data_IF_568194344957
#
_entry.id   IF_568194344957
#
_cell.length_a   1.000
_cell.length_b   1.000
_cell.length_c   1.000
_cell.angle_alpha   90.00
_cell.angle_beta   90.00
_cell.angle_gamma   90.00
#
_symmetry.space_group_name_H-M   'P 1'
#
loop_
_entity.id
_entity.type
_entity.pdbx_description
1 polymer ?
#
# COMPACT_ATOMS: atom_id res chain seq x y z
N UNK A 1 41.79 -0.36 -72.35
CA UNK A 1 41.82 0.60 -71.77
C UNK A 1 40.94 0.23 -70.47
N UNK A 2 41.44 -0.17 -68.98
CA UNK A 2 41.64 0.70 -68.45
C UNK A 2 40.84 1.83 -67.89
N UNK A 3 40.60 1.32 -66.59
CA UNK A 3 40.48 2.76 -65.21
C UNK A 3 38.99 2.94 -65.40
N UNK A 4 38.39 2.73 -64.36
CA UNK A 4 37.91 3.65 -63.36
C UNK A 4 37.90 2.69 -61.98
N UNK A 5 38.69 2.57 -61.12
CA UNK A 5 38.63 2.38 -59.87
C UNK A 5 37.67 3.15 -58.95
N UNK A 6 36.49 2.56 -58.23
CA UNK A 6 35.77 3.14 -57.54
C UNK A 6 37.02 2.78 -55.67
N UNK A 7 37.59 4.10 -55.90
CA UNK A 7 38.26 4.47 -54.52
C UNK A 7 37.46 4.76 -52.95
N UNK A 8 37.35 3.63 -52.49
CA UNK A 8 37.06 3.67 -50.78
C UNK A 8 38.12 4.78 -50.54
N UNK A 9 37.28 5.76 -50.06
CA UNK A 9 37.45 6.35 -48.79
C UNK A 9 37.11 7.68 -48.82
N UNK A 10 35.54 7.84 -48.09
CA UNK A 10 35.46 9.18 -47.54
C UNK A 10 34.68 8.58 -46.51
N UNK A 11 35.04 8.14 -44.97
CA UNK A 11 34.25 8.67 -43.79
C UNK A 11 33.06 9.30 -43.50
N UNK A 12 32.40 9.54 -44.28
CA UNK A 12 31.10 9.75 -43.73
C UNK A 12 30.97 9.97 -42.41
N UNK A 13 31.40 11.27 -41.17
CA UNK A 13 31.01 10.98 -40.19
C UNK A 13 29.13 10.92 -39.65
N UNK A 14 29.00 9.34 -39.67
CA UNK A 14 27.95 9.31 -39.41
C UNK A 14 27.02 9.50 -38.00
N UNK A 15 26.63 10.76 -38.19
CA UNK A 15 25.72 11.63 -37.22
C UNK A 15 24.93 10.44 -37.05
N UNK A 16 24.35 9.74 -35.69
CA UNK A 16 23.87 8.87 -35.59
C UNK A 16 22.21 9.26 -35.52
N UNK A 17 21.79 9.57 -36.80
CA UNK A 17 20.06 9.86 -36.63
C UNK A 17 19.33 8.73 -35.99
N UNK A 18 18.67 9.47 -35.07
CA UNK A 18 17.33 8.07 -34.42
C UNK A 18 16.25 7.96 -35.10
N UNK A 19 16.53 7.39 -35.89
CA UNK A 19 15.38 7.10 -37.49
C UNK A 19 14.03 7.71 -36.54
N UNK A 20 13.35 9.21 -36.85
CA UNK A 20 12.35 9.48 -36.41
C UNK A 20 10.92 8.59 -36.96
N UNK A 21 10.64 7.81 -36.68
CA UNK A 21 9.30 6.83 -36.64
C UNK A 21 7.72 7.21 -36.47
N UNK A 22 8.06 8.86 -36.36
CA UNK A 22 6.47 9.19 -36.27
C UNK A 22 6.19 9.64 -37.38
N UNK A 23 6.75 9.31 -38.76
CA UNK A 23 5.83 9.72 -39.97
C UNK A 23 6.14 8.34 -40.74
N UNK A 24 6.00 7.23 -40.37
CA UNK A 24 6.39 5.92 -41.17
C UNK A 24 5.16 4.93 -40.40
N UNK A 25 3.60 5.21 -41.03
CA UNK A 25 2.78 4.41 -40.49
C UNK A 25 2.55 2.65 -41.16
N UNK A 26 2.12 1.79 -40.69
CA UNK A 26 1.59 0.90 -41.65
C UNK A 26 0.51 1.36 -42.55
N UNK A 27 -0.38 2.31 -42.15
CA UNK A 27 -1.35 2.79 -42.82
C UNK A 27 -1.29 3.59 -43.70
N UNK A 28 0.22 3.80 -44.03
CA UNK A 28 0.48 4.70 -45.25
C UNK A 28 1.05 3.72 -46.12
N UNK A 29 1.40 2.78 -46.20
CA UNK A 29 2.53 1.55 -46.64
C UNK A 29 1.02 1.18 -47.38
N UNK A 30 -0.32 0.43 -46.67
CA UNK A 30 -1.38 0.14 -46.96
C UNK A 30 -2.08 0.86 -48.03
N UNK A 31 -1.89 2.21 -47.36
CA UNK A 31 -2.64 3.14 -48.26
C UNK A 31 -1.89 3.14 -50.09
N UNK A 32 -0.60 3.21 -50.15
CA UNK A 32 0.30 3.18 -51.17
C UNK A 32 -0.24 1.96 -51.77
N UNK A 33 0.05 0.55 -51.36
CA UNK A 33 -0.22 -0.94 -51.94
C UNK A 33 -1.48 -0.92 -52.26
N UNK A 34 -2.58 -0.30 -51.92
CA UNK A 34 -4.00 -0.35 -52.21
C UNK A 34 -4.38 0.25 -53.27
N UNK A 35 -3.64 1.45 -53.67
CA UNK A 35 -3.64 2.35 -54.31
C UNK A 35 -3.14 2.00 -56.08
N UNK A 36 -2.19 1.12 -55.34
CA UNK A 36 -1.17 0.13 -56.89
C UNK A 36 -1.87 -0.88 -57.26
N UNK A 37 -2.54 -1.60 -56.58
CA UNK A 37 -3.59 -2.51 -57.17
C UNK A 37 -4.79 -2.43 -57.56
N UNK A 38 -5.61 -0.81 -57.65
CA UNK A 38 -6.64 -0.66 -58.11
C UNK A 38 -7.30 -1.45 -59.30
N UNK A 39 -5.87 -1.42 -60.43
CA UNK A 39 -6.15 -1.50 -61.75
C UNK A 39 -6.02 -3.39 -62.47
N UNK A 40 -5.69 -4.08 -60.83
CA UNK A 40 -5.24 -5.38 -61.13
C UNK A 40 -6.14 -6.65 -59.86
N UNK A 41 -7.19 -6.22 -60.42
CA UNK A 41 -8.53 -6.82 -59.74
C UNK A 41 -9.08 -8.55 -60.25
N UNK A 42 -7.85 -9.49 -60.95
CA UNK A 42 -8.18 -11.01 -61.67
C UNK A 42 -7.03 -11.66 -60.97
N UNK A 43 -5.97 -11.05 -60.10
CA UNK A 43 -5.06 -11.86 -59.86
C UNK A 43 -5.08 -12.27 -58.72
N UNK A 44 -4.70 -13.49 -58.22
CA UNK A 44 -5.01 -14.30 -56.55
C UNK A 44 -4.22 -13.99 -56.07
N UNK A 45 -2.74 -13.35 -56.77
CA UNK A 45 -1.82 -12.83 -55.60
C UNK A 45 -1.83 -11.73 -55.10
N UNK A 46 -3.23 -11.11 -56.02
CA UNK A 46 -3.09 -9.63 -55.37
C UNK A 46 -4.33 -9.66 -54.39
N UNK A 47 -5.56 -10.62 -54.84
CA UNK A 47 -6.66 -10.93 -53.59
C UNK A 47 -5.81 -11.45 -52.30
N UNK A 48 -4.83 -12.25 -52.14
CA UNK A 48 -4.10 -12.76 -51.34
C UNK A 48 -3.50 -11.64 -50.21
N UNK A 49 -3.11 -10.46 -50.70
CA UNK A 49 -1.69 -9.94 -50.87
C UNK A 49 -2.76 -8.45 -49.60
N UNK A 50 -4.32 -8.22 -50.64
CA UNK A 50 -5.60 -7.22 -49.98
C UNK A 50 -6.46 -8.14 -48.70
N UNK A 51 -6.45 -9.27 -48.71
CA UNK A 51 -7.25 -9.99 -47.56
C UNK A 51 -5.61 -9.78 -46.66
N UNK A 52 -4.49 -10.12 -46.57
CA UNK A 52 -3.52 -10.06 -45.51
C UNK A 52 -3.44 -8.60 -44.77
N UNK A 53 -3.56 -7.27 -45.64
CA UNK A 53 -3.68 -6.23 -45.22
C UNK A 53 -5.06 -5.85 -44.23
N UNK A 54 -6.00 -6.51 -44.94
CA UNK A 54 -7.42 -6.03 -44.44
C UNK A 54 -7.23 -6.84 -42.22
N UNK A 55 -6.63 -7.97 -42.79
CA UNK A 55 -6.16 -8.95 -41.54
C UNK A 55 -4.81 -8.44 -40.36
N UNK A 56 -4.11 -6.87 -41.04
CA UNK A 56 -3.39 -6.68 -40.43
C UNK A 56 -1.67 -7.53 -40.94
N UNK A 57 -1.63 -8.80 -41.24
CA UNK A 57 -0.81 -9.51 -41.23
C UNK A 57 0.17 -9.47 -42.22
N UNK A 58 0.00 -8.40 -43.28
CA UNK A 58 0.67 -8.29 -44.38
C UNK A 58 2.31 -7.46 -43.75
N UNK A 59 3.22 -7.75 -43.91
CA UNK A 59 4.50 -7.25 -43.72
C UNK A 59 4.64 -6.40 -42.33
N UNK A 60 4.64 -7.27 -41.09
CA UNK A 60 4.53 -7.06 -40.16
C UNK A 60 5.57 -6.86 -39.56
N UNK A 61 5.96 -5.42 -38.80
CA UNK A 61 7.37 -5.61 -38.24
C UNK A 61 7.46 -6.53 -37.00
N UNK A 62 8.86 -7.10 -36.72
CA UNK A 62 8.86 -8.13 -35.82
C UNK A 62 8.95 -7.41 -34.53
N UNK A 63 9.73 -6.02 -34.23
CA UNK A 63 9.41 -5.38 -33.01
C UNK A 63 8.33 -3.97 -33.42
N UNK A 64 7.42 -4.54 -32.60
CA UNK A 64 5.71 -3.33 -32.35
C UNK A 64 5.80 -3.14 -30.80
N UNK A 65 4.56 -2.20 -30.67
CA UNK A 65 4.50 -1.82 -29.59
C UNK A 65 3.08 -3.14 -28.35
N UNK A 66 2.70 -3.93 -29.75
CA UNK A 66 2.37 -5.17 -29.13
C UNK A 66 2.69 -6.43 -28.21
N UNK A 67 4.11 -5.92 -28.51
CA UNK A 67 4.93 -7.36 -28.49
C UNK A 67 5.00 -7.22 -26.64
N UNK A 68 4.88 -5.38 -26.53
CA UNK A 68 5.01 -5.53 -24.78
C UNK A 68 4.07 -6.27 -23.42
N UNK A 69 2.94 -6.85 -24.47
CA UNK A 69 2.03 -7.83 -23.89
C UNK A 69 2.30 -9.09 -23.64
N UNK A 70 3.26 -9.64 -24.30
CA UNK A 70 4.46 -11.16 -23.83
C UNK A 70 4.79 -11.52 -22.84
N UNK A 71 4.46 -12.10 -21.83
CA UNK A 71 4.77 -12.75 -20.67
C UNK A 71 6.39 -12.89 -20.66
N UNK A 72 7.09 -12.17 -19.82
CA UNK A 72 7.88 -12.72 -19.31
C UNK A 72 8.60 -14.27 -19.32
N UNK A 73 7.48 -15.42 -18.72
CA UNK A 73 7.24 -15.99 -18.95
C UNK A 73 7.64 -17.14 -20.03
N UNK A 74 7.28 -16.74 -21.31
CA UNK A 74 7.15 -16.89 -22.43
C UNK A 74 8.62 -17.34 -23.17
N UNK A 75 9.68 -16.01 -22.70
CA UNK A 75 11.10 -15.80 -22.96
C UNK A 75 12.24 -16.68 -22.01
N UNK A 76 11.23 -16.68 -20.86
CA UNK A 76 12.40 -17.70 -19.57
C UNK A 76 12.21 -18.92 -19.87
N UNK A 77 11.19 -19.63 -20.71
CA UNK A 77 11.09 -21.18 -21.30
C UNK A 77 11.79 -21.50 -22.72
N UNK A 78 12.37 -20.04 -23.60
CA UNK A 78 12.74 -20.30 -24.48
C UNK A 78 14.70 -19.82 -23.71
N UNK A 79 14.77 -19.02 -22.84
CA UNK A 79 15.77 -18.37 -22.69
C UNK A 79 16.50 -20.58 -21.99
N UNK A 80 15.53 -20.78 -21.04
CA UNK A 80 15.73 -22.34 -20.44
C UNK A 80 16.38 -23.22 -21.37
N UNK A 81 15.50 -23.36 -22.79
CA UNK A 81 15.69 -24.36 -23.21
C UNK A 81 17.13 -23.80 -24.49
N UNK A 82 17.61 -22.93 -24.66
CA UNK A 82 18.64 -22.24 -25.02
C UNK A 82 19.73 -22.72 -24.52
N UNK A 83 19.56 -22.58 -22.77
CA UNK A 83 20.76 -23.04 -21.87
C UNK A 83 21.09 -24.29 -22.15
N UNK A 84 19.82 -25.15 -21.79
CA UNK A 84 19.84 -26.60 -21.75
C UNK A 84 20.83 -27.36 -22.79
N UNK A 85 20.83 -26.49 -24.36
CA UNK A 85 21.22 -27.10 -25.58
C UNK A 85 22.39 -26.49 -25.59
N UNK A 86 22.95 -25.31 -24.88
CA UNK A 86 24.45 -24.81 -25.02
C UNK A 86 25.66 -25.56 -24.03
N UNK A 87 24.23 -25.84 -22.83
CA UNK A 87 25.54 -26.75 -22.09
C UNK A 87 25.84 -28.01 -22.29
N UNK A 88 25.35 -28.52 -23.61
CA UNK A 88 26.27 -29.59 -24.53
C UNK A 88 27.65 -29.24 -24.55
N UNK A 89 27.79 -28.40 -25.20
CA UNK A 89 29.41 -27.38 -26.13
C UNK A 89 29.66 -26.28 -25.25
N UNK A 90 29.08 -25.91 -24.63
CA UNK A 90 29.64 -25.25 -23.42
C UNK A 90 30.02 -25.41 -22.03
N UNK A 91 31.25 -26.05 -21.55
CA UNK A 91 30.96 -26.67 -20.48
C UNK A 91 31.38 -25.65 -19.46
N UNK A 92 31.52 -24.25 -20.03
CA UNK A 92 31.53 -23.15 -18.57
C UNK A 92 29.99 -23.16 -18.09
N UNK A 93 29.16 -23.17 -19.02
CA UNK A 93 27.91 -22.95 -18.26
C UNK A 93 27.51 -23.84 -17.03
N UNK A 94 27.84 -25.02 -17.01
CA UNK A 94 27.87 -25.44 -15.68
C UNK A 94 28.80 -25.39 -14.39
N UNK A 95 29.77 -24.63 -14.52
CA UNK A 95 30.70 -24.06 -13.40
C UNK A 95 29.81 -23.62 -12.14
N UNK A 96 30.35 -23.87 -11.30
CA UNK A 96 29.80 -23.47 -9.91
C UNK A 96 29.87 -22.28 -9.28
N UNK A 97 29.53 -21.10 -9.17
CA UNK A 97 30.28 -19.76 -8.02
C UNK A 97 30.08 -20.53 -6.47
N UNK A 98 30.89 -19.44 -5.74
CA UNK A 98 30.40 -19.85 -4.39
C UNK A 98 29.24 -19.84 -3.54
N UNK A 99 28.41 -19.34 -4.73
CA UNK A 99 26.81 -19.24 -4.36
C UNK A 99 25.95 -20.78 -4.64
N UNK A 100 26.52 -21.88 -5.03
CA UNK A 100 26.70 -22.89 -5.05
C UNK A 100 25.37 -22.86 -6.79
N UNK A 101 25.34 -22.13 -7.50
CA UNK A 101 24.59 -21.82 -8.80
C UNK A 101 25.71 -22.13 -10.07
N UNK A 102 24.83 -22.71 -10.89
CA UNK A 102 25.83 -22.56 -12.07
C UNK A 102 25.52 -21.43 -13.14
N UNK A 103 26.41 -21.02 -13.64
CA UNK A 103 26.15 -19.89 -14.66
C UNK A 103 24.90 -19.93 -15.34
N UNK A 104 24.57 -21.36 -16.12
CA UNK A 104 23.09 -20.80 -16.49
C UNK A 104 21.93 -20.56 -15.80
N UNK A 105 22.07 -21.03 -13.83
CA UNK A 105 21.23 -20.74 -13.48
C UNK A 105 20.86 -19.02 -13.01
N UNK A 106 22.81 -18.64 -12.96
CA UNK A 106 22.84 -16.83 -12.72
C UNK A 106 21.75 -16.52 -14.15
N UNK A 107 22.13 -16.46 -14.79
CA UNK A 107 21.89 -15.96 -16.53
C UNK A 107 20.09 -15.96 -16.51
N UNK A 108 19.36 -17.11 -15.92
CA UNK A 108 18.03 -17.12 -15.82
C UNK A 108 17.12 -16.57 -14.88
N UNK A 109 18.07 -16.34 -13.52
CA UNK A 109 18.17 -15.26 -12.47
C UNK A 109 17.98 -14.01 -12.78
N UNK A 110 18.78 -13.61 -13.29
CA UNK A 110 19.25 -12.21 -14.23
C UNK A 110 18.04 -12.32 -14.96
N UNK A 111 17.90 -12.74 -15.38
CA UNK A 111 16.47 -12.74 -16.79
C UNK A 111 15.42 -12.72 -15.76
N UNK A 112 14.63 -13.22 -15.30
CA UNK A 112 13.57 -13.31 -14.50
C UNK A 112 13.31 -12.19 -12.99
N UNK A 113 14.92 -11.83 -12.50
CA UNK A 113 14.85 -11.48 -11.35
C UNK A 113 14.38 -9.34 -11.60
N UNK A 114 12.78 -9.51 -10.45
CA UNK A 114 12.46 -8.23 -10.62
C UNK A 114 12.76 -7.66 -9.23
N UNK A 115 12.89 -6.52 -8.92
CA UNK A 115 13.54 -5.84 -7.48
C UNK A 115 11.95 -5.37 -7.19
N UNK A 116 11.57 -6.22 -6.01
CA UNK A 116 10.32 -5.83 -5.31
C UNK A 116 10.22 -4.09 -5.35
N UNK A 117 9.52 -3.13 -5.48
CA UNK A 117 8.75 -1.86 -5.23
C UNK A 117 9.04 -1.14 -4.43
N UNK A 118 9.13 -2.08 -3.21
CA UNK A 118 9.02 -1.64 -1.63
C UNK A 118 10.79 -1.56 -1.20
N UNK A 119 11.61 -2.21 -2.35
CA UNK A 119 12.71 -2.09 -1.79
C UNK A 119 13.58 -1.15 -2.48
N UNK A 120 12.95 -0.50 -3.50
CA UNK A 120 13.49 0.75 -4.21
C UNK A 120 14.99 1.03 -4.49
N UNK A 121 15.76 1.80 -4.82
CA UNK A 121 16.75 2.19 -5.55
C UNK A 121 18.05 1.31 -4.36
N UNK A 122 18.97 0.56 -4.99
CA UNK A 122 19.63 -0.51 -4.41
C UNK A 122 20.91 0.87 -4.05
N UNK A 123 21.38 1.93 -4.62
CA UNK A 123 22.32 2.99 -4.56
C UNK A 123 22.92 3.12 -2.97
N UNK A 124 24.20 3.04 -2.70
CA UNK A 124 24.79 2.99 -1.25
C UNK A 124 24.11 4.75 -0.92
N UNK A 125 24.72 5.55 -1.90
CA UNK A 125 24.59 7.20 -1.78
C UNK A 125 23.30 8.03 -2.16
N UNK A 126 22.21 7.16 -2.45
CA UNK A 126 21.00 7.27 -3.18
C UNK A 126 20.22 8.33 -2.26
N UNK A 127 20.05 9.53 -2.26
CA UNK A 127 19.29 10.76 -1.57
C UNK A 127 17.82 10.32 -1.26
N UNK A 128 17.62 9.61 -2.43
CA UNK A 128 15.90 9.25 -2.49
C UNK A 128 15.85 7.44 -1.94
N UNK A 129 17.10 6.55 -1.16
CA UNK A 129 16.90 5.36 -1.44
C UNK A 129 16.50 5.40 0.04
N UNK A 130 15.83 4.12 0.60
CA UNK A 130 15.57 3.61 1.95
C UNK A 130 15.94 2.37 2.39
N UNK A 131 16.87 2.02 1.54
CA UNK A 131 16.98 0.70 1.65
C UNK A 131 18.34 0.44 2.86
N UNK A 132 17.39 -0.55 3.44
CA UNK A 132 18.40 -1.13 4.93
C UNK A 132 19.20 -2.22 4.09
N UNK A 133 20.32 -2.08 4.31
CA UNK A 133 21.38 -3.15 4.04
C UNK A 133 22.03 -4.02 5.36
N UNK A 134 22.21 -5.09 5.72
CA UNK A 134 22.71 -5.41 6.71
C UNK A 134 24.24 -6.21 6.62
N UNK A 135 24.85 -5.98 5.23
CA UNK A 135 26.28 -6.05 4.95
C UNK A 135 26.30 -5.43 3.85
N UNK A 136 27.82 -5.19 3.77
CA UNK A 136 28.29 -4.23 2.60
C UNK A 136 28.28 -4.80 1.64
N UNK A 137 28.50 -4.06 0.30
CA UNK A 137 29.26 -4.85 -0.92
C UNK A 137 27.99 -4.74 -2.19
N UNK A 138 28.35 -5.24 -3.00
CA UNK A 138 27.50 -5.77 -4.50
C UNK A 138 25.93 -6.73 -4.22
N UNK A 139 25.06 -5.69 -4.20
CA UNK A 139 23.77 -6.79 -4.06
C UNK A 139 23.37 -7.30 -5.43
N UNK A 140 22.85 -8.72 -5.81
CA UNK A 140 23.16 -9.56 -6.80
C UNK A 140 21.82 -10.06 -6.71
N UNK A 141 20.83 -10.36 -7.96
CA UNK A 141 19.36 -11.16 -7.67
C UNK A 141 19.31 -12.58 -6.67
N UNK A 142 20.40 -13.18 -6.52
CA UNK A 142 20.77 -14.53 -5.83
C UNK A 142 21.04 -14.32 -3.92
N UNK A 143 21.77 -12.98 -3.80
CA UNK A 143 22.02 -12.72 -2.56
C UNK A 143 20.87 -11.51 -1.77
N UNK A 144 20.33 -11.04 -2.72
CA UNK A 144 19.36 -9.99 -1.71
C UNK A 144 18.82 -9.62 -1.16
N UNK A 145 18.34 -11.08 -0.55
CA UNK A 145 17.54 -11.59 0.66
C UNK A 145 18.41 -11.70 1.99
N UNK A 146 20.24 -11.93 1.70
CA UNK A 146 21.39 -12.00 2.96
C UNK A 146 21.60 -10.69 3.09
N UNK A 147 22.23 -9.74 2.08
CA UNK A 147 22.68 -8.59 2.33
C UNK A 147 21.62 -7.38 2.39
N UNK A 148 20.26 -7.84 2.41
CA UNK A 148 19.22 -6.08 2.52
C UNK A 148 18.07 -7.04 3.66
N UNK A 149 18.00 -6.23 4.49
CA UNK A 149 16.64 -6.27 5.66
C UNK A 149 15.41 -6.00 4.39
N UNK A 150 15.15 -6.97 4.16
CA UNK A 150 13.59 -6.64 3.15
C UNK A 150 12.74 -6.28 3.99
N UNK A 151 12.72 -6.71 5.53
CA UNK A 151 11.00 -6.19 6.86
C UNK A 151 11.95 -4.53 7.37
N UNK A 152 12.58 -4.71 7.11
CA UNK A 152 12.86 -3.20 7.31
C UNK A 152 12.86 -2.22 6.23
N UNK A 153 13.73 -2.09 5.06
CA UNK A 153 13.02 -1.85 4.18
C UNK A 153 12.03 -1.35 3.70
N UNK A 154 11.03 -2.52 3.90
CA UNK A 154 9.71 -2.45 3.60
C UNK A 154 9.02 -1.44 4.41
N UNK A 155 9.56 -1.43 5.82
CA UNK A 155 9.29 -0.42 6.75
C UNK A 155 9.70 1.09 6.45
N UNK A 156 10.61 1.15 6.45
CA UNK A 156 11.33 2.18 6.06
C UNK A 156 10.34 3.19 4.73
N UNK A 157 10.26 2.15 3.58
CA UNK A 157 9.06 2.22 2.35
C UNK A 157 8.21 3.28 2.76
N UNK A 158 7.56 2.18 3.79
CA UNK A 158 5.67 2.83 4.15
C UNK A 158 6.14 4.27 5.08
N UNK A 159 7.33 4.30 5.89
CA UNK A 159 7.63 5.21 6.82
C UNK A 159 7.48 6.44 5.62
N UNK A 160 8.41 6.09 4.37
CA UNK A 160 8.75 7.60 4.00
C UNK A 160 7.32 8.38 2.61
N UNK A 161 6.31 7.15 2.94
CA UNK A 161 5.01 7.04 2.00
C UNK A 161 3.63 7.86 3.33
N UNK A 162 3.81 7.60 4.18
CA UNK A 162 2.85 7.71 5.31
C UNK A 162 3.99 9.61 5.62
N UNK A 163 2.24 10.11 5.77
CA UNK A 163 1.63 11.55 6.25
C UNK A 163 2.65 11.64 7.85
N UNK A 164 2.47 13.07 8.02
CA UNK A 164 3.11 13.01 9.50
C UNK A 164 1.40 13.80 10.00
N UNK A 165 1.52 13.88 11.24
CA UNK A 165 0.27 13.92 12.11
C UNK A 165 -0.24 15.46 11.98
N UNK A 166 -0.87 15.86 11.60
CA UNK A 166 -1.31 17.39 11.19
C UNK A 166 -0.97 18.45 12.67
N UNK A 167 -0.98 17.63 13.85
CA UNK A 167 -0.89 18.76 14.80
C UNK A 167 0.33 18.19 15.64
N UNK A 168 1.53 17.52 14.95
CA UNK A 168 2.19 16.61 16.09
C UNK A 168 3.60 16.65 14.73
N UNK A 169 4.62 17.77 14.98
CA UNK A 169 5.40 17.82 14.07
C UNK A 169 6.41 16.64 14.30
N UNK A 170 6.99 15.44 12.77
CA UNK A 170 8.16 14.67 12.99
C UNK A 170 7.05 13.28 13.60
N UNK A 171 5.82 13.52 14.33
CA UNK A 171 4.84 12.12 14.56
C UNK A 171 4.11 11.53 13.24
N UNK A 172 4.28 10.54 12.71
CA UNK A 172 3.75 9.71 11.49
C UNK A 172 2.19 9.68 12.15
N UNK A 173 1.21 9.55 11.53
CA UNK A 173 0.00 8.72 11.70
C UNK A 173 -0.53 7.71 11.35
N UNK A 174 -0.85 7.00 12.58
CA UNK A 174 -1.72 5.73 12.67
C UNK A 174 -2.58 5.23 11.43
N UNK A 175 -2.33 3.89 11.41
CA UNK A 175 -3.46 3.21 10.21
C UNK A 175 -4.97 3.91 10.74
N UNK A 176 -6.09 3.45 9.47
CA UNK A 176 -6.95 4.10 9.83
C UNK A 176 -7.55 3.01 10.72
N UNK A 177 -7.57 1.90 10.71
CA UNK A 177 -7.88 0.86 11.39
C UNK A 177 -7.34 0.72 12.58
N UNK A 178 -6.62 1.46 12.77
CA UNK A 178 -5.90 1.15 14.75
C UNK A 178 -7.26 1.56 15.60
N UNK A 179 -7.17 0.63 16.57
CA UNK A 179 -8.06 0.79 17.91
C UNK A 179 -8.16 1.53 18.50
N UNK A 180 -7.43 2.34 18.88
CA UNK A 180 -7.30 3.73 19.40
C UNK A 180 -7.86 4.89 18.29
N UNK A 181 -7.79 4.67 16.76
CA UNK A 181 -8.17 5.61 15.72
C UNK A 181 -9.39 5.42 15.48
N UNK A 182 -9.75 4.41 15.38
CA UNK A 182 -11.53 3.78 15.19
C UNK A 182 -12.08 4.13 16.79
N UNK A 183 -10.99 4.40 17.33
CA UNK A 183 -12.13 4.66 19.39
C UNK A 183 -12.01 6.37 19.34
N UNK A 184 -11.40 6.98 18.30
CA UNK A 184 -11.64 8.46 18.30
C UNK A 184 -12.47 8.51 17.20
N UNK A 185 -12.65 7.89 16.33
CA UNK A 185 -13.52 8.18 15.07
C UNK A 185 -15.22 8.56 15.81
N UNK A 186 -14.92 7.00 16.19
CA UNK A 186 -16.94 7.03 16.68
C UNK A 186 -17.21 7.69 18.06
N UNK A 187 -16.00 7.78 18.71
CA UNK A 187 -16.23 9.26 20.08
C UNK A 187 -16.37 10.57 19.28
N UNK A 188 -15.91 10.96 18.78
CA UNK A 188 -15.89 11.91 17.97
C UNK A 188 -17.41 12.39 17.01
N UNK A 189 -18.22 11.48 16.91
CA UNK A 189 -19.18 11.02 16.43
C UNK A 189 -20.18 11.44 17.40
N UNK A 190 -19.85 10.28 18.40
CA UNK A 190 -21.12 10.11 19.40
C UNK A 190 -21.01 11.28 20.12
N UNK A 191 -20.13 11.81 20.47
CA UNK A 191 -20.21 13.43 21.27
C UNK A 191 -20.77 14.93 20.78
N UNK A 192 -21.38 14.49 19.07
CA UNK A 192 -22.05 14.98 18.50
C UNK A 192 -23.29 15.01 18.49
N UNK A 193 -23.71 13.84 19.32
CA UNK A 193 -25.05 13.26 19.35
C UNK A 193 -25.89 15.05 20.34
N UNK A 194 -26.81 15.12 19.79
CA UNK A 194 -27.62 15.87 20.51
C UNK A 194 -29.20 15.03 20.75
N UNK A 195 -30.24 15.45 21.99
CA UNK A 195 -31.21 14.96 22.07
C UNK A 195 -32.01 15.89 22.44
N UNK A 196 -33.01 16.40 21.68
CA UNK A 196 -33.57 18.01 21.72
C UNK A 196 -32.81 19.52 21.48
N UNK A 197 -32.01 19.21 21.05
CA UNK A 197 -30.96 19.99 20.89
C UNK A 197 -30.26 20.23 21.77
N UNK A 198 -30.61 19.34 23.24
CA UNK A 198 -29.40 19.71 24.48
C UNK A 198 -28.12 17.74 24.00
N UNK A 199 -27.01 18.12 24.59
CA UNK A 199 -26.17 17.12 24.18
C UNK A 199 -26.11 15.83 25.27
N UNK A 200 -25.91 14.87 24.53
CA UNK A 200 -26.30 13.32 25.60
C UNK A 200 -25.13 13.72 26.61
N UNK A 201 -26.16 12.98 27.82
CA UNK A 201 -24.97 12.38 29.49
C UNK A 201 -24.01 11.99 28.63
N UNK A 202 -23.01 11.73 29.95
CA UNK A 202 -21.85 11.05 29.63
C UNK A 202 -22.18 9.51 29.67
N UNK A 203 -22.44 9.14 30.80
CA UNK A 203 -23.25 7.53 31.22
C UNK A 203 -24.04 6.84 29.74
N UNK A 204 -25.03 8.05 28.95
CA UNK A 204 -25.71 7.25 28.09
C UNK A 204 -24.33 6.97 26.91
N UNK A 205 -23.73 7.53 26.59
CA UNK A 205 -22.44 8.08 25.96
C UNK A 205 -21.83 6.58 25.80
N UNK A 206 -21.30 6.58 26.99
CA UNK A 206 -20.54 5.26 27.52
C UNK A 206 -21.41 3.96 27.19
N UNK A 207 -22.78 3.89 27.41
CA UNK A 207 -23.47 2.73 27.20
C UNK A 207 -23.55 2.84 25.68
N UNK A 208 -24.31 3.97 24.57
CA UNK A 208 -24.22 3.58 23.46
C UNK A 208 -22.79 2.95 22.97
N UNK A 209 -22.28 3.72 23.41
CA UNK A 209 -20.55 3.13 22.96
C UNK A 209 -20.26 1.14 23.44
N UNK A 210 -20.55 0.85 24.28
CA UNK A 210 -20.19 -0.44 25.12
C UNK A 210 -21.18 -1.60 23.98
N UNK A 211 -22.60 -0.71 24.19
CA UNK A 211 -23.78 -1.58 23.76
C UNK A 211 -23.87 -1.98 22.27
N UNK A 212 -23.38 -0.78 21.90
CA UNK A 212 -24.00 -0.39 20.09
C UNK A 212 -22.49 -0.64 19.12
N UNK A 213 -21.78 0.42 19.78
CA UNK A 213 -20.66 -0.41 18.67
C UNK A 213 -19.24 -1.23 19.32
N UNK A 214 -19.18 -1.23 20.26
CA UNK A 214 -17.85 -2.99 20.73
C UNK A 214 -18.57 -3.97 19.92
N UNK A 215 -19.69 -4.30 19.40
CA UNK A 215 -19.95 -5.70 18.81
C UNK A 215 -19.18 -4.97 17.83
N UNK A 216 -18.30 -4.06 17.22
CA UNK A 216 -17.78 -4.00 15.95
C UNK A 216 -18.63 -3.84 14.23
N UNK A 217 -19.71 -4.12 14.32
CA UNK A 217 -20.82 -3.91 13.44
C UNK A 217 -21.34 -2.23 13.04
N UNK A 218 -21.29 -1.85 11.74
CA UNK A 218 -21.34 -0.61 11.25
C UNK A 218 -23.09 -0.48 12.26
N UNK A 219 -23.47 0.82 13.02
CA UNK A 219 -24.28 0.68 13.62
C UNK A 219 -25.17 1.65 12.87
N UNK A 220 -26.39 1.50 12.12
CA UNK A 220 -27.54 2.54 11.85
C UNK A 220 -28.27 3.21 12.57
N UNK A 221 -28.81 4.75 12.19
CA UNK A 221 -29.33 5.20 12.72
C UNK A 221 -30.67 5.03 13.08
N UNK A 222 -31.52 3.89 12.63
CA UNK A 222 -32.29 3.39 12.93
C UNK A 222 -32.09 2.83 14.00
N UNK A 223 -31.18 1.44 14.37
CA UNK A 223 -30.70 0.70 15.68
C UNK A 223 -30.29 1.55 16.61
N UNK A 224 -29.41 3.32 16.68
CA UNK A 224 -29.42 3.86 17.45
C UNK A 224 -30.82 4.29 17.64
N UNK A 225 -31.67 4.95 17.14
CA UNK A 225 -33.02 5.30 17.81
C UNK A 225 -33.80 4.17 18.56
N UNK A 226 -33.78 2.86 17.54
CA UNK A 226 -34.46 1.72 18.69
C UNK A 226 -33.89 1.38 20.24
N UNK A 227 -32.33 1.66 20.12
CA UNK A 227 -31.89 1.28 21.38
C UNK A 227 -32.10 2.49 22.30
N UNK A 228 -31.99 3.85 21.67
CA UNK A 228 -32.67 5.34 22.47
C UNK A 228 -34.13 4.96 23.08
N UNK A 229 -35.21 4.54 22.06
CA UNK A 229 -36.28 4.24 22.69
C UNK A 229 -36.04 3.48 23.93
N UNK A 230 -35.49 2.43 23.93
CA UNK A 230 -35.08 1.27 24.33
C UNK A 230 -35.20 1.80 26.25
N UNK A 231 -33.94 2.53 26.12
CA UNK A 231 -33.15 3.31 27.09
C UNK A 231 -34.12 4.31 27.90
N UNK A 232 -35.66 4.58 26.89
CA UNK A 232 -36.77 5.63 27.31
C UNK A 232 -35.74 7.44 27.47
N UNK A 233 -34.62 7.44 26.61
CA UNK A 233 -33.98 8.66 26.14
C UNK A 233 -34.62 8.63 25.14
N UNK A 234 -35.35 8.61 24.46
CA UNK A 234 -36.15 9.38 23.21
C UNK A 234 -37.18 8.69 23.20
N UNK A 235 -38.62 9.42 22.75
CA UNK A 235 -39.78 9.37 22.06
C UNK A 235 -39.66 9.75 20.28
N UNK A 236 -38.94 9.94 19.54
CA UNK A 236 -39.59 10.07 18.32
C UNK A 236 -37.56 10.36 17.91
N UNK A 237 -37.68 9.45 16.28
CA UNK A 237 -36.12 10.14 15.26
C UNK A 237 -35.84 11.29 15.28
N UNK A 238 -36.80 12.05 15.40
CA UNK A 238 -36.34 13.66 15.05
C UNK A 238 -35.95 14.25 16.17
N UNK A 239 -36.37 14.09 17.43
CA UNK A 239 -35.62 14.34 18.66
C UNK A 239 -33.73 13.85 18.46
N UNK A 240 -33.61 13.13 17.57
CA UNK A 240 -32.21 12.79 17.31
C UNK A 240 -31.31 13.60 16.39
N UNK A 241 -30.43 14.96 17.14
CA UNK A 241 -30.05 15.77 16.07
C UNK A 241 -28.16 15.38 15.99
N UNK A 242 -27.42 15.94 15.05
CA UNK A 242 -26.04 16.13 15.60
C UNK A 242 -25.43 14.65 14.64
N UNK A 243 -25.82 13.61 14.19
CA UNK A 243 -25.59 13.25 13.36
C UNK A 243 -25.87 12.98 11.72
N UNK A 244 -25.41 12.75 10.39
CA UNK A 244 -25.53 13.02 9.69
C UNK A 244 -27.15 11.89 8.77
N UNK A 245 -26.81 11.87 7.55
CA UNK A 245 -28.09 10.74 7.18
C UNK A 245 -27.60 9.05 7.61
N UNK A 246 -26.45 9.29 7.55
CA UNK A 246 -25.59 7.55 8.04
C UNK A 246 -24.46 7.88 9.22
N UNK A 247 -24.33 6.60 10.21
CA UNK A 247 -23.48 7.00 10.86
C UNK A 247 -22.19 6.14 10.17
N UNK A 248 -20.86 6.96 9.92
CA UNK A 248 -19.71 6.61 8.97
C UNK A 248 -18.60 5.75 9.97
N UNK A 249 -18.30 5.87 11.22
CA UNK A 249 -17.77 5.18 11.74
C UNK A 249 -18.02 4.07 12.50
N UNK A 250 -17.07 3.40 12.81
CA UNK A 250 -17.35 2.25 13.53
C UNK A 250 -15.87 1.09 14.08
N UNK A 251 -15.90 0.20 14.87
CA UNK A 251 -15.35 -0.11 15.94
C UNK A 251 -14.50 -1.75 14.91
N UNK A 252 -14.70 -1.65 13.91
CA UNK A 252 -14.57 -2.80 13.21
C UNK A 252 -13.42 -3.74 13.39
N UNK A 253 -12.41 -2.57 13.67
CA UNK A 253 -11.12 -3.74 14.17
C UNK A 253 -11.26 -3.79 15.23
N UNK A 254 -11.60 -3.33 16.49
CA UNK A 254 -11.93 -4.03 17.29
C UNK A 254 -12.55 -5.31 17.78
N UNK A 255 -13.62 -5.60 17.03
CA UNK A 255 -14.47 -6.43 16.72
C UNK A 255 -13.84 -7.46 16.06
N UNK A 256 -12.53 -7.21 14.55
CA UNK A 256 -11.75 -8.39 14.42
C UNK A 256 -10.96 -9.02 15.78
N UNK A 257 -10.69 -7.71 16.24
CA UNK A 257 -9.08 -8.38 17.20
C UNK A 257 -9.63 -8.90 18.96
N UNK A 258 -11.36 -8.50 19.31
CA UNK A 258 -11.78 -9.03 19.94
C UNK A 258 -12.20 -10.51 19.74
N UNK A 259 -12.57 -10.85 18.30
CA UNK A 259 -13.10 -12.43 17.65
C UNK A 259 -11.86 -13.03 18.07
N UNK A 260 -10.50 -12.69 18.05
CA UNK A 260 -9.00 -12.73 18.00
C UNK A 260 -9.10 -13.99 19.58
N UNK A 261 -8.49 -12.26 20.01
CA UNK A 261 -8.26 -12.34 21.80
C UNK A 261 -9.61 -12.40 22.92
N UNK A 262 -10.49 -12.71 22.27
CA UNK A 262 -11.82 -12.12 23.60
C UNK A 262 -11.63 -11.29 24.83
N UNK A 263 -11.45 -11.36 25.72
CA UNK A 263 -11.78 -10.90 26.75
C UNK A 263 -10.12 -10.25 27.09
N UNK A 264 -9.49 -11.11 26.66
CA UNK A 264 -7.94 -10.44 26.87
C UNK A 264 -7.26 -9.56 26.45
N UNK A 265 -7.97 -9.37 24.98
CA UNK A 265 -7.95 -7.98 24.60
C UNK A 265 -7.98 -6.14 25.16
N UNK A 266 -8.71 -6.67 26.50
CA UNK A 266 -8.86 -5.28 27.67
C UNK A 266 -7.49 -5.62 28.37
N UNK A 267 -6.55 -6.40 28.22
CA UNK A 267 -5.30 -6.06 29.25
C UNK A 267 -4.33 -5.46 28.13
N UNK A 268 -3.58 -4.25 28.68
CA UNK A 268 -2.76 -3.60 27.94
C UNK A 268 -1.45 -4.04 26.98
N UNK A 269 -1.22 -5.58 27.30
CA UNK A 269 -0.03 -5.74 26.74
C UNK A 269 -0.66 -6.30 25.19
N UNK A 270 -1.91 -7.18 25.23
CA UNK A 270 -2.77 -7.19 24.32
C UNK A 270 -2.87 -6.19 23.59
N UNK A 271 -3.57 -5.18 24.48
CA UNK A 271 -4.05 -3.87 23.12
C UNK A 271 -3.10 -3.54 22.90
N UNK A 272 -1.72 -3.43 22.89
CA UNK A 272 -0.51 -2.95 22.41
C UNK A 272 0.20 -3.72 21.09
N UNK A 273 0.12 -5.32 21.48
CA UNK A 273 0.10 -6.26 20.42
C UNK A 273 -0.83 -6.01 19.60
N UNK A 274 -2.16 -5.70 19.57
CA UNK A 274 -2.78 -5.66 18.82
C UNK A 274 -3.31 -4.74 17.71
N UNK A 275 -2.59 -3.50 18.42
CA UNK A 275 -2.13 -2.29 17.03
C UNK A 275 -1.11 -2.29 16.96
N UNK A 276 0.06 -3.20 17.20
CA UNK A 276 1.47 -3.59 16.08
C UNK A 276 0.81 -4.50 15.12
N UNK A 277 0.23 -5.26 15.53
CA UNK A 277 -0.43 -6.35 14.28
C UNK A 277 -1.32 -5.69 13.17
N UNK A 278 -1.82 -4.75 13.75
CA UNK A 278 -2.85 -4.00 12.72
C UNK A 278 -1.57 -2.67 12.30
N UNK A 279 -0.79 -2.53 12.63
CA UNK A 279 0.19 -1.47 12.35
C UNK A 279 1.23 -2.61 10.77
N UNK A 280 1.75 -3.47 11.62
CA UNK A 280 2.37 -4.32 10.48
C UNK A 280 1.21 -5.27 9.51
N UNK A 281 -0.25 -5.32 9.77
CA UNK A 281 -0.98 -5.51 8.73
C UNK A 281 -1.11 -4.63 7.84
N UNK A 282 -1.02 -3.44 7.80
CA UNK A 282 -1.27 -1.67 7.00
C UNK A 282 -0.45 -2.07 6.44
N UNK A 283 1.27 -1.95 6.94
CA UNK A 283 2.50 -2.36 6.35
C UNK A 283 2.61 -3.20 5.23
N UNK A 284 2.47 -4.39 5.44
CA UNK A 284 2.36 -5.71 4.62
C UNK A 284 0.84 -6.00 4.10
N UNK A 285 0.40 -5.18 3.83
CA UNK A 285 -1.00 -5.80 3.49
C UNK A 285 -1.04 -6.43 1.98
N UNK A 286 -0.31 -6.11 0.93
CA UNK A 286 0.23 -6.59 -0.35
C UNK A 286 0.99 -8.36 -0.07
N UNK A 287 1.39 -8.38 1.24
CA UNK A 287 2.61 -9.64 1.49
C UNK A 287 2.25 -10.39 2.51
N UNK A 288 1.40 -11.76 2.42
CA UNK A 288 0.77 -12.13 3.64
C UNK A 288 2.58 -12.98 3.94
N UNK A 289 3.21 -13.18 3.28
CA UNK A 289 4.47 -13.67 3.61
C UNK A 289 5.30 -13.17 4.20
N UNK A 290 5.51 -11.84 4.28
CA UNK A 290 6.14 -10.50 4.80
C UNK A 290 5.66 -10.84 6.34
N UNK A 291 4.07 -10.38 5.89
CA UNK A 291 3.72 -10.44 7.52
C UNK A 291 3.35 -11.15 8.35
N UNK A 292 2.82 -12.60 8.04
CA UNK A 292 3.71 -13.90 8.77
C UNK A 292 5.08 -14.22 9.48
N UNK A 293 6.20 -13.76 8.12
CA UNK A 293 7.38 -13.53 9.17
C UNK A 293 7.42 -12.43 10.44
N UNK A 294 6.73 -11.36 10.28
CA UNK A 294 7.14 -10.32 11.51
C UNK A 294 6.17 -11.18 12.51
N UNK A 295 5.01 -11.47 11.85
CA UNK A 295 4.00 -11.92 13.26
C UNK A 295 4.61 -12.86 13.89
N UNK A 296 5.60 -13.75 13.41
CA UNK A 296 5.61 -14.79 13.71
C UNK A 296 6.30 -14.41 15.76
N UNK A 297 7.45 -13.55 15.72
CA UNK A 297 8.02 -12.95 17.20
C UNK A 297 6.73 -13.01 17.95
N UNK A 298 5.22 -12.97 17.81
CA UNK A 298 4.40 -12.75 18.59
C UNK A 298 3.57 -14.48 18.59
N UNK A 299 3.70 -14.82 17.71
CA UNK A 299 3.85 -16.81 18.24
C UNK A 299 4.40 -17.47 19.18
N UNK A 300 6.32 -16.96 19.06
CA UNK A 300 7.32 -17.39 19.99
C UNK A 300 6.81 -16.79 21.16
N UNK A 301 6.35 -15.62 21.37
CA UNK A 301 6.14 -15.03 22.68
C UNK A 301 4.88 -15.42 23.62
N UNK A 302 3.73 -15.86 22.75
CA UNK A 302 2.87 -17.11 23.07
C UNK A 302 1.33 -15.82 23.27
N UNK A 303 1.74 -14.86 22.14
CA UNK A 303 0.76 -13.67 22.39
C UNK A 303 -0.13 -14.16 21.96
N UNK A 304 -0.02 -15.01 20.73
CA UNK A 304 -1.15 -15.78 18.94
C UNK A 304 -0.74 -17.06 19.02
N UNK A 305 -1.64 -18.01 18.73
CA UNK A 305 -1.79 -19.18 18.41
C UNK A 305 -1.26 -19.45 16.41
N UNK A 306 -1.35 -20.27 16.32
CA UNK A 306 -1.15 -20.46 14.84
C UNK A 306 -2.65 -20.29 14.21
N UNK A 307 -3.52 -20.63 14.31
CA UNK A 307 -5.16 -20.64 14.27
C UNK A 307 -5.34 -18.79 14.22
N UNK A 308 -4.97 -18.29 15.60
CA UNK A 308 -4.87 -16.82 15.06
C UNK A 308 -4.31 -16.31 14.35
N UNK A 309 -3.09 -16.58 14.14
CA UNK A 309 -2.22 -16.11 12.85
C UNK A 309 -3.01 -15.96 11.60
N UNK A 310 -3.80 -17.38 10.86
CA UNK A 310 -4.24 -18.09 10.12
C UNK A 310 -5.21 -16.80 9.64
N UNK A 311 -5.63 -16.79 11.28
CA UNK A 311 -6.87 -15.79 10.83
C UNK A 311 -6.62 -14.01 10.73
N UNK A 312 -5.65 -13.82 11.38
CA UNK A 312 -5.29 -12.33 11.17
C UNK A 312 -4.55 -12.21 9.74
N UNK A 313 -3.80 -13.61 8.86
CA UNK A 313 -3.35 -12.93 8.01
C UNK A 313 -4.43 -12.98 6.63
N UNK A 314 -5.86 -13.19 6.87
CA UNK A 314 -6.73 -13.06 6.12
C UNK A 314 -7.44 -11.79 6.24
N UNK A 315 -7.05 -10.70 7.35
CA UNK A 315 -7.81 -9.38 7.61
C UNK A 315 -6.55 -8.59 6.64
N UNK A 316 -7.64 -7.80 6.15
CA UNK A 316 -7.10 -7.05 5.10
C UNK A 316 -7.14 -5.13 6.28
N UNK A 317 -6.32 -4.94 6.08
CA UNK A 317 -6.13 -3.05 6.97
C UNK A 317 -5.47 -2.20 5.88
N UNK A 318 -6.32 -1.13 5.41
CA UNK A 318 -5.92 -0.14 4.47
C UNK A 318 -6.40 0.94 5.10
N UNK A 319 -5.24 1.68 4.18
CA UNK A 319 -5.52 3.46 4.73
C UNK A 319 -5.17 3.72 5.92
N UNK A 320 -4.30 5.15 5.93
CA UNK A 320 -3.61 5.85 7.16
C UNK A 320 -4.41 7.15 7.59
N UNK A 321 -4.78 6.93 8.84
CA UNK A 321 -5.59 7.97 9.33
C UNK A 321 -4.88 9.68 9.04
N UNK A 322 -5.51 10.54 10.10
CA UNK A 322 -4.83 11.87 9.89
C UNK A 322 -4.22 12.48 11.31
N UNK A 323 -4.05 11.41 12.21
CA UNK A 323 -3.84 11.72 13.37
C UNK A 323 -2.85 10.77 14.02
N UNK A 324 -1.75 10.66 14.59
CA UNK A 324 -0.30 10.07 15.47
C UNK A 324 -0.88 9.82 16.94
N UNK A 325 -0.49 8.55 17.17
CA UNK A 325 -0.85 7.95 18.61
C UNK A 325 -0.65 9.02 19.44
N UNK A 326 0.57 9.74 19.28
CA UNK A 326 0.91 10.24 20.34
C UNK A 326 0.30 12.01 20.47
N UNK A 327 -0.42 12.22 19.86
CA UNK A 327 -1.95 13.52 19.96
C UNK A 327 -3.32 12.90 20.37
N UNK A 328 -3.43 11.69 20.80
CA UNK A 328 -4.45 10.73 21.28
C UNK A 328 -3.99 10.35 22.72
N UNK A 329 -2.62 10.41 22.73
CA UNK A 329 -2.40 10.18 23.87
C UNK A 329 -1.58 11.11 25.14
N UNK A 330 -1.96 13.27 24.50
CA UNK A 330 -1.55 13.76 24.67
C UNK A 330 -2.01 14.37 26.37
N UNK A 331 -1.08 13.95 27.43
CA UNK A 331 -1.79 14.06 28.27
C UNK A 331 -2.18 15.46 29.04
N UNK A 332 -2.75 16.59 29.74
CA UNK A 332 -2.82 17.58 30.35
C UNK A 332 -3.47 17.85 31.63
N UNK A 333 -3.61 18.77 32.51
CA UNK A 333 -4.46 18.73 33.61
C UNK A 333 -5.69 19.40 33.50
N UNK A 334 -6.67 18.79 33.84
CA UNK A 334 -7.66 19.35 33.95
C UNK A 334 -7.73 20.34 35.00
N UNK A 335 -8.61 21.45 34.76
CA UNK A 335 -7.97 22.73 35.75
C UNK A 335 -9.37 22.57 36.64
N UNK A 336 -10.46 21.68 36.84
CA UNK A 336 -11.08 22.07 37.31
C UNK A 336 -11.30 20.90 38.48
N UNK A 337 -10.83 20.03 38.65
CA UNK A 337 -10.16 18.53 39.10
C UNK A 337 -8.58 18.38 39.20
N UNK A 338 -7.64 18.74 38.54
CA UNK A 338 -6.43 18.72 38.70
C UNK A 338 -5.89 17.51 38.39
N UNK A 339 -6.77 16.62 38.00
CA UNK A 339 -6.53 15.38 37.28
C UNK A 339 -5.55 15.62 35.79
N UNK A 340 -4.67 14.31 35.64
CA UNK A 340 -3.96 14.23 34.32
C UNK A 340 -4.83 13.39 33.96
N UNK A 341 -5.27 13.69 32.40
CA UNK A 341 -6.44 13.01 31.77
C UNK A 341 -5.88 13.43 30.30
N UNK A 342 -5.54 11.93 29.35
CA UNK A 342 -5.35 11.99 28.08
C UNK A 342 -6.65 12.15 27.36
N UNK A 343 -6.09 12.96 25.98
CA UNK A 343 -6.95 13.45 25.07
C UNK A 343 -8.13 12.03 25.03
N UNK A 344 -8.13 11.27 24.56
CA UNK A 344 -8.69 9.91 24.50
C UNK A 344 -9.43 9.81 25.85
N UNK A 345 -8.82 9.82 26.78
CA UNK A 345 -9.94 9.66 28.00
C UNK A 345 -11.11 11.20 28.04
N UNK A 346 -10.55 12.23 27.99
CA UNK A 346 -11.49 13.31 27.70
C UNK A 346 -12.31 13.65 27.10
N UNK A 347 -11.96 12.68 25.98
CA UNK A 347 -13.71 12.43 24.88
C UNK A 347 -14.29 11.39 25.70
N UNK A 348 -13.89 10.06 26.46
CA UNK A 348 -14.76 8.96 26.93
C UNK A 348 -14.75 9.85 28.56
N UNK A 349 -14.74 10.63 28.96
CA UNK A 349 -15.24 11.13 30.30
C UNK A 349 -16.35 12.02 29.81
N UNK A 350 -15.72 13.19 29.36
CA UNK A 350 -16.44 14.43 29.02
C UNK A 350 -17.20 14.33 27.52
N UNK A 351 -18.38 14.61 27.30
CA UNK A 351 -18.57 14.58 26.06
C UNK A 351 -18.12 15.86 24.90
N UNK A 352 -16.97 15.85 24.67
CA UNK A 352 -16.19 16.34 24.29
C UNK A 352 -15.30 16.10 22.62
N UNK A 353 -15.78 16.99 21.53
CA UNK A 353 -15.03 16.38 20.49
C UNK A 353 -13.81 17.17 20.34
N UNK A 354 -12.95 16.55 19.61
CA UNK A 354 -11.42 17.32 19.34
C UNK A 354 -11.68 18.90 19.44
N UNK A 355 -12.63 19.52 18.44
CA UNK A 355 -12.53 20.68 18.18
C UNK A 355 -13.27 21.95 19.14
N UNK A 356 -14.40 21.45 19.88
CA UNK A 356 -14.64 22.43 21.12
C UNK A 356 -14.70 21.80 22.26
N UNK A 357 -13.40 21.44 22.39
CA UNK A 357 -12.58 21.35 23.43
C UNK A 357 -11.70 22.90 23.87
N UNK A 358 -11.98 23.59 24.69
CA UNK A 358 -11.64 24.25 25.53
C UNK A 358 -10.76 24.22 26.25
N UNK A 359 -10.94 22.47 26.94
CA UNK A 359 -9.67 21.69 27.37
C UNK A 359 -8.99 21.33 26.42
N UNK A 360 -8.87 21.22 25.13
CA UNK A 360 -7.70 20.65 24.11
C UNK A 360 -7.09 21.91 24.13
N UNK A 361 -7.32 22.97 23.43
CA UNK A 361 -6.64 24.39 23.75
C UNK A 361 -6.10 25.07 24.77
N UNK A 362 -6.86 24.42 26.10
CA UNK A 362 -5.81 24.07 27.56
C UNK A 362 -4.43 23.40 27.97
N UNK A 363 -5.24 21.86 27.44
CA UNK A 363 -4.19 20.44 27.48
C UNK A 363 -2.85 21.14 26.25
N UNK A 364 -3.01 21.22 24.84
CA UNK A 364 -2.04 22.11 24.17
C UNK A 364 -1.37 23.10 25.02
N UNK A 365 -1.80 24.31 25.99
CA UNK A 365 -1.36 25.26 26.28
C UNK A 365 0.03 25.40 27.34
N UNK A 366 0.39 23.99 27.09
CA UNK A 366 0.90 23.93 29.08
C UNK A 366 1.81 22.55 28.65
N UNK A 367 2.86 23.01 28.27
CA UNK A 367 4.02 21.74 28.31
C UNK A 367 4.89 21.61 27.13
N UNK A 368 4.06 21.34 25.97
CA UNK A 368 4.69 21.02 24.49
C UNK A 368 4.84 21.62 23.39
N UNK A 369 4.08 22.65 23.35
CA UNK A 369 4.28 24.36 22.64
C UNK A 369 5.54 24.99 22.45
N UNK A 370 6.60 24.36 22.04
CA UNK A 370 7.90 25.54 21.54
C UNK A 370 7.82 25.09 19.76
N UNK A 371 7.30 24.27 19.45
CA UNK A 371 7.41 23.53 18.06
C UNK A 371 5.83 23.99 17.26
N UNK A 372 5.11 24.18 17.69
CA UNK A 372 3.43 23.86 17.13
C UNK A 372 3.41 25.58 16.09
N UNK A 373 3.42 26.30 14.91
CA UNK A 373 2.84 27.45 14.40
C UNK A 373 1.73 27.65 14.92
N UNK A 374 1.73 28.99 15.41
CA UNK A 374 0.23 29.49 15.90
C UNK A 374 -0.44 29.58 14.92
N UNK A 375 -1.82 28.83 15.04
CA UNK A 375 -3.05 28.39 14.31
C UNK A 375 -4.01 29.41 14.80
N UNK A 376 -5.24 30.24 14.14
CA UNK A 376 -5.21 31.48 13.96
C UNK A 376 -6.82 30.75 14.18
#
# INVERSE_FOLDING_TARGET
>A
STDAIFKSDEAVEGSKYRRNMNKRKSENIYATIKKAFTDITEDKDVGFVLEQIEKEQFLPKQLTGANGVIPNQVHKKEMERILNNAENYLPFLKNKDESGLTVSERIIRLFTFQIPYYVGPLGENSKTGWIVRKEKGAILPWNINEKVDMSATSEAFIGNLIRTCTYIHDEKVMPKASLAYERYCVLNEINNLCIDGERIDTKLKQQIYEDCFMKGKRVTKKQLCSYLVAQNAIHSEEQLTGIDKNINNSLSSYGKMYAIFGERLKEDAILAAAEDIIYWGTIFGDSKKMLKQRLKKYVEEGIIDENQLKRILGYKFKDWGRFSKALLSLSGCDKSTGEIITLGQAMWEYSLTLWNSSTVRSLLSRKSLKNIPKLL
#
